data_IF_654461406335
#
_entry.id   IF_654461406335
#
_cell.length_a   1.000
_cell.length_b   1.000
_cell.length_c   1.000
_cell.angle_alpha   90.00
_cell.angle_beta   90.00
_cell.angle_gamma   90.00
#
_symmetry.space_group_name_H-M   'P 1'
#
loop_
_entity.id
_entity.type
_entity.pdbx_description
1 polymer ?
#
# COMPACT_ATOMS: atom_id res chain seq x y z
N UNK A 1 -23.58 5.98 -9.34
CA UNK A 1 -23.41 5.16 -8.43
C UNK A 1 -23.74 4.70 -7.02
N UNK A 2 -24.06 3.53 -7.12
CA UNK A 2 -24.56 2.98 -5.79
C UNK A 2 -23.77 3.06 -4.38
N UNK A 3 -23.83 3.87 -3.58
CA UNK A 3 -22.66 3.84 -2.46
C UNK A 3 -22.06 2.31 -2.02
N UNK A 4 -20.99 2.38 -2.08
CA UNK A 4 -20.36 0.88 -1.39
C UNK A 4 -20.59 0.09 -0.12
N UNK A 5 -21.33 -0.82 -0.34
CA UNK A 5 -21.76 -1.29 1.27
C UNK A 5 -20.36 -1.00 2.13
N UNK A 6 -21.17 -0.88 3.36
CA UNK A 6 -20.06 -0.60 4.51
C UNK A 6 -18.63 -1.84 4.54
N UNK A 7 -19.57 -2.86 4.35
CA UNK A 7 -18.76 -3.96 4.46
C UNK A 7 -17.21 -4.03 3.51
N UNK A 8 -17.00 -3.29 2.26
CA UNK A 8 -16.50 -3.53 1.32
C UNK A 8 -15.68 -2.47 1.92
N UNK A 9 -16.33 -0.67 2.13
CA UNK A 9 -15.20 0.00 2.70
C UNK A 9 -14.28 -0.62 4.06
N UNK A 10 -14.95 -1.41 4.95
CA UNK A 10 -13.94 -1.81 6.06
C UNK A 10 -12.68 -2.29 5.99
N UNK A 11 -13.35 -3.74 4.50
CA UNK A 11 -11.97 -4.35 4.08
C UNK A 11 -10.57 -3.37 3.31
N UNK A 12 -11.52 -2.49 2.46
CA UNK A 12 -10.51 -1.96 1.95
C UNK A 12 -9.62 -1.02 3.04
N UNK A 13 -10.23 -0.34 3.91
CA UNK A 13 -10.04 0.77 4.92
C UNK A 13 -9.03 -0.32 5.96
N UNK A 14 -9.29 -1.71 6.20
CA UNK A 14 -8.16 -2.68 6.80
C UNK A 14 -7.05 -2.69 5.86
N UNK A 15 -7.12 -3.16 4.71
CA UNK A 15 -5.94 -3.23 4.03
C UNK A 15 -5.42 -2.32 3.90
N UNK A 16 -5.74 -0.97 3.52
CA UNK A 16 -4.74 0.42 3.51
C UNK A 16 -4.62 0.77 4.64
N UNK A 17 -4.86 0.01 6.12
CA UNK A 17 -4.72 0.77 7.33
C UNK A 17 -2.53 0.42 7.39
N UNK A 18 -2.31 -0.85 6.98
CA UNK A 18 -1.17 -1.34 7.09
C UNK A 18 -0.20 -0.33 6.15
N UNK A 19 -0.63 0.84 5.42
CA UNK A 19 0.21 1.37 4.70
C UNK A 19 1.03 2.80 6.25
N UNK A 20 0.45 2.73 7.10
CA UNK A 20 0.56 3.29 8.14
C UNK A 20 2.29 3.18 8.36
N UNK A 21 1.71 2.03 9.47
CA UNK A 21 3.02 1.77 10.16
C UNK A 21 4.18 1.31 8.95
N UNK A 22 3.79 1.26 7.63
CA UNK A 22 5.19 0.77 6.75
C UNK A 22 5.80 2.73 6.57
N UNK A 23 4.99 3.18 6.13
CA UNK A 23 5.87 4.53 6.26
C UNK A 23 6.38 5.32 7.20
N UNK A 24 5.67 4.99 8.44
CA UNK A 24 6.10 5.00 10.15
C UNK A 24 8.20 4.21 10.29
N UNK A 25 7.96 3.19 10.05
CA UNK A 25 8.68 2.48 10.20
C UNK A 25 10.00 2.30 8.91
N UNK A 26 9.59 3.08 7.99
CA UNK A 26 10.54 3.20 6.63
C UNK A 26 11.06 4.45 7.14
N UNK A 27 10.51 5.59 7.53
CA UNK A 27 11.23 6.76 7.96
C UNK A 27 11.87 6.60 9.15
N UNK A 28 11.55 5.86 10.11
CA UNK A 28 12.60 5.60 10.98
C UNK A 28 13.72 4.63 11.12
N UNK A 29 13.49 3.68 9.69
CA UNK A 29 14.43 3.12 10.00
C UNK A 29 15.58 3.54 8.76
N UNK A 30 15.66 4.72 8.06
CA UNK A 30 16.15 4.81 6.72
C UNK A 30 16.75 6.97 6.75
N UNK A 31 15.43 7.80 7.53
CA UNK A 31 15.74 8.76 7.68
C UNK A 31 16.76 9.05 8.60
N UNK A 32 17.83 9.88 8.60
CA UNK A 32 19.13 10.19 9.00
C UNK A 32 18.33 11.50 10.33
N UNK A 33 17.97 12.72 9.84
CA UNK A 33 17.30 13.37 10.50
C UNK A 33 16.02 13.94 10.03
N UNK A 34 15.19 14.84 10.57
CA UNK A 34 13.92 15.38 9.91
C UNK A 34 13.94 15.90 8.55
N UNK A 35 14.19 16.62 8.14
CA UNK A 35 14.41 17.30 6.70
C UNK A 35 14.79 16.29 5.51
N UNK A 36 16.11 14.92 6.07
CA UNK A 36 16.01 14.12 5.40
C UNK A 36 14.26 12.88 5.29
N UNK A 37 13.83 12.83 6.45
CA UNK A 37 12.40 12.33 6.45
C UNK A 37 11.52 13.20 5.34
N UNK A 38 11.32 14.31 5.50
CA UNK A 38 10.61 14.96 4.79
C UNK A 38 10.67 14.97 3.02
N UNK A 39 11.91 15.21 3.20
CA UNK A 39 12.35 14.65 1.85
C UNK A 39 11.99 12.90 1.20
N UNK A 40 12.69 11.99 2.06
CA UNK A 40 11.76 10.78 1.53
C UNK A 40 10.48 10.54 1.83
N UNK A 41 9.65 10.85 2.54
CA UNK A 41 8.34 11.42 2.33
C UNK A 41 7.48 11.92 1.42
N UNK A 42 8.00 12.94 0.91
CA UNK A 42 7.72 13.42 -0.45
C UNK A 42 8.20 12.36 -1.84
N UNK A 43 8.63 11.88 -1.53
CA UNK A 43 9.60 10.87 -2.77
C UNK A 43 8.26 9.64 -2.36
N UNK A 44 8.21 9.42 -1.38
CA UNK A 44 7.07 8.04 -1.08
C UNK A 44 5.59 8.31 -1.86
N UNK A 45 4.99 9.99 -1.19
CA UNK A 45 3.78 10.28 -1.74
C UNK A 45 4.00 10.71 -3.59
N UNK A 46 5.20 10.71 -3.78
CA UNK A 46 5.47 10.89 -5.40
C UNK A 46 4.91 9.25 -6.21
N UNK A 47 5.32 8.63 -4.91
CA UNK A 47 4.97 6.97 -5.50
C UNK A 47 3.32 6.51 -5.72
N UNK A 48 2.55 7.51 -5.28
CA UNK A 48 0.99 7.18 -5.02
C UNK A 48 0.48 7.60 -6.17
N UNK A 49 1.33 7.92 -7.16
CA UNK A 49 0.77 8.17 -8.64
C UNK A 49 0.77 6.95 -9.72
N UNK A 50 1.54 6.02 -9.16
CA UNK A 50 1.91 4.88 -9.72
C UNK A 50 0.78 4.01 -10.13
N UNK A 51 0.15 3.53 -8.36
CA UNK A 51 -1.20 3.09 -9.07
C UNK A 51 -2.55 4.22 -9.78
N UNK A 52 -2.83 5.34 -8.99
CA UNK A 52 -3.57 6.03 -10.35
C UNK A 52 -3.30 5.84 -11.93
N UNK A 53 -1.99 5.89 -12.20
CA UNK A 53 -1.37 5.39 -13.37
C UNK A 53 -1.58 4.06 -14.02
N UNK A 54 -1.54 3.66 -13.09
CA UNK A 54 -2.45 1.63 -13.04
C UNK A 54 -3.34 1.68 -13.32
N UNK A 55 -4.73 2.27 -12.52
CA UNK A 55 -6.07 2.21 -13.12
C UNK A 55 -6.10 2.39 -14.29
N UNK A 56 -5.63 3.42 -15.29
CA UNK A 56 -5.74 3.34 -16.98
C UNK A 56 -5.03 1.92 -17.95
N UNK A 57 -4.36 1.55 -17.18
CA UNK A 57 -3.73 0.69 -17.74
C UNK A 57 -4.53 -0.67 -18.27
N UNK A 58 -4.52 -1.38 -19.56
CA UNK A 58 -5.78 -2.53 -19.55
C UNK A 58 -5.36 -3.67 -19.03
N UNK A 59 -6.13 -4.33 -18.15
CA UNK A 59 -6.53 -5.83 -17.83
C UNK A 59 -5.15 -6.34 -17.23
N UNK A 60 -4.36 -7.06 -17.27
CA UNK A 60 -3.53 -7.60 -16.30
C UNK A 60 -2.08 -6.51 -16.39
N UNK A 61 -1.78 -5.83 -16.78
CA UNK A 61 -0.82 -4.14 -16.99
C UNK A 61 -1.19 -4.04 -15.55
N UNK A 62 -2.42 -3.78 -15.02
CA UNK A 62 -2.28 -2.92 -13.61
C UNK A 62 -1.44 -3.35 -12.56
N UNK A 63 -1.21 -5.29 -12.80
CA UNK A 63 -0.18 -5.19 -11.57
C UNK A 63 0.79 -5.66 -11.79
N UNK A 64 1.48 -4.71 -12.91
CA UNK A 64 2.84 -3.99 -12.75
C UNK A 64 3.23 -3.15 -11.56
N UNK A 65 2.34 -2.42 -10.90
CA UNK A 65 1.91 -1.60 -9.66
C UNK A 65 2.30 -2.52 -8.36
N UNK A 66 1.67 -4.05 -8.58
CA UNK A 66 1.57 -4.63 -7.65
C UNK A 66 2.75 -4.88 -6.39
N UNK A 67 3.75 -4.42 -6.94
CA UNK A 67 5.04 -3.98 -6.37
C UNK A 67 4.86 -3.12 -5.23
N UNK A 68 4.12 -2.41 -5.55
CA UNK A 68 3.94 -0.98 -4.27
C UNK A 68 2.15 -1.46 -3.50
N UNK A 69 2.35 -1.39 -1.97
CA UNK A 69 1.91 -1.75 -1.31
C UNK A 69 0.19 -0.96 -1.71
N UNK A 70 0.59 0.40 -1.57
CA UNK A 70 -0.50 0.87 -1.80
C UNK A 70 -1.73 0.56 -3.11
N UNK A 71 -1.08 0.24 -4.10
CA UNK A 71 -1.93 -0.20 -5.18
C UNK A 71 -2.98 -1.22 -4.73
N UNK A 72 -2.43 -2.30 -4.08
CA UNK A 72 -3.44 -3.34 -3.35
C UNK A 72 -5.27 -3.11 -2.92
N UNK A 73 -5.18 -1.92 -1.56
CA UNK A 73 -6.67 -1.70 -1.23
C UNK A 73 -7.04 -0.85 -2.21
N UNK A 74 -6.26 -0.03 -3.22
CA UNK A 74 -7.15 0.57 -4.57
C UNK A 74 -7.73 -0.25 -5.61
N UNK A 75 -7.07 -1.28 -6.09
CA UNK A 75 -7.55 -2.11 -7.03
C UNK A 75 -8.66 -3.26 -6.07
N UNK A 76 -8.82 -3.65 -4.87
CA UNK A 76 -9.63 -4.20 -3.88
C UNK A 76 -10.87 -3.17 -4.09
N UNK A 77 -10.50 -1.71 -3.60
CA UNK A 77 -11.88 -1.13 -3.83
C UNK A 77 -12.34 -1.02 -5.30
N UNK A 78 -11.70 -0.82 -6.51
CA UNK A 78 -12.25 -1.00 -7.73
C UNK A 78 -12.82 -2.57 -8.33
N UNK A 79 -12.96 -3.32 -7.97
CA UNK A 79 -13.20 -4.45 -7.99
C UNK A 79 -14.21 -4.46 -7.40
N UNK A 80 -14.32 -3.77 -6.10
CA UNK A 80 -15.97 -4.03 -4.97
C UNK A 80 -16.70 -2.61 -5.89
N UNK A 81 -16.29 -1.92 -6.60
CA UNK A 81 -17.01 -0.54 -7.03
C UNK A 81 -17.63 -1.22 -8.14
N UNK A 82 -17.38 -2.51 -9.24
CA UNK A 82 -17.56 -2.69 -9.99
C UNK A 82 -18.50 -4.38 -9.76
N UNK A 83 -18.77 -4.50 -7.95
CA UNK A 83 -19.34 -5.50 -8.67
C UNK A 83 -18.61 -7.12 -8.25
N UNK A 84 -16.95 -6.53 -9.04
CA UNK A 84 -16.64 -8.47 -9.40
C UNK A 84 -16.01 -8.69 -7.84
N UNK A 85 -15.40 -9.96 -8.04
CA UNK A 85 -15.04 -10.53 -7.27
C UNK A 85 -13.49 -10.23 -6.91
N UNK A 86 -13.31 -9.56 -5.28
CA UNK A 86 -11.89 -9.07 -4.75
C UNK A 86 -10.92 -10.12 -4.50
N UNK A 87 -11.24 -11.06 -3.67
CA UNK A 87 -10.64 -11.88 -3.18
C UNK A 87 -9.52 -12.10 -3.18
N UNK A 88 -9.17 -12.60 -4.73
CA UNK A 88 -8.21 -12.80 -4.56
C UNK A 88 -6.64 -11.71 -4.81
N UNK A 89 -6.84 -10.43 -5.03
CA UNK A 89 -6.46 -9.55 -4.48
C UNK A 89 -6.10 -8.91 -3.33
N UNK A 90 -7.16 -9.21 -2.40
CA UNK A 90 -7.18 -8.75 -1.57
C UNK A 90 -6.11 -9.16 -0.36
N UNK A 91 -6.37 -10.82 -0.58
CA UNK A 91 -5.20 -11.76 0.11
C UNK A 91 -3.65 -11.74 -0.76
N UNK A 92 -3.26 -11.61 -2.21
CA UNK A 92 -2.61 -10.87 -2.75
C UNK A 92 -1.88 -9.98 -2.07
N UNK A 93 -2.88 -8.81 -2.02
CA UNK A 93 -2.42 -7.30 -1.34
C UNK A 93 -2.04 -7.74 0.33
N UNK A 94 -3.02 -8.03 1.03
CA UNK A 94 -2.76 -8.48 2.19
C UNK A 94 -1.20 -9.68 2.72
N UNK A 95 -0.65 -10.64 1.86
CA UNK A 95 0.75 -11.23 1.65
C UNK A 95 1.12 -10.04 1.14
N UNK A 96 1.70 -9.20 0.31
CA UNK A 96 2.70 -8.11 0.34
C UNK A 96 2.87 -7.04 0.92
N UNK A 97 1.50 -7.03 1.43
CA UNK A 97 1.46 -5.59 2.59
C UNK A 97 2.26 -6.40 4.39
N UNK A 98 2.44 -7.57 4.64
CA UNK A 98 2.99 -8.45 5.73
C UNK A 98 4.16 -7.94 5.19
N UNK A 99 4.75 -8.67 3.89
CA UNK A 99 5.98 -8.92 3.47
C UNK A 99 6.79 -7.80 3.48
N UNK A 100 6.26 -6.57 3.32
CA UNK A 100 6.79 -5.50 3.13
C UNK A 100 7.14 -4.99 4.69
N UNK A 101 5.80 -5.10 5.32
CA UNK A 101 5.84 -4.52 6.99
C UNK A 101 6.73 -5.27 7.83
N UNK A 102 7.10 -6.69 7.70
CA UNK A 102 8.15 -7.52 8.29
C UNK A 102 9.64 -7.05 7.80
N UNK A 103 9.73 -7.05 6.72
CA UNK A 103 11.23 -6.04 5.81
C UNK A 103 11.43 -5.06 6.83
N UNK A 104 10.74 -4.13 6.65
CA UNK A 104 10.71 -2.94 6.86
C UNK A 104 11.10 -3.09 8.81
N UNK A 105 10.49 -4.42 9.71
CA UNK A 105 9.99 -4.04 10.95
C UNK A 105 11.95 -5.02 11.39
N UNK A 106 12.27 -6.04 10.57
CA UNK A 106 13.35 -6.39 10.60
C UNK A 106 14.75 -5.13 10.40
N UNK A 107 14.46 -4.14 9.45
CA UNK A 107 15.58 -3.85 8.97
C UNK A 107 15.29 -2.50 10.21
N UNK A 108 14.03 -2.11 11.00
CA UNK A 108 14.20 -0.79 11.82
C UNK A 108 14.82 -1.81 13.56
N UNK A 109 14.92 -2.43 13.27
CA UNK A 109 15.45 -3.52 14.78
C UNK A 109 17.10 -3.39 14.52
N UNK A 110 17.44 -3.71 13.29
CA UNK A 110 18.93 -3.59 13.23
C UNK A 110 19.61 -2.52 13.31
N UNK A 111 18.57 -1.24 13.19
CA UNK A 111 19.09 0.09 13.02
C UNK A 111 18.99 0.62 14.92
N UNK A 112 18.19 0.54 15.73
CA UNK A 112 17.50 0.86 16.37
C UNK A 112 18.64 -0.25 17.77
N UNK A 113 19.07 -1.69 17.34
CA UNK A 113 20.25 -2.19 17.99
C UNK A 113 21.21 -2.15 17.80
N UNK A 114 21.76 -1.48 17.12
CA UNK A 114 22.78 -0.19 16.67
C UNK A 114 23.38 0.83 17.43
#
# INVERSE_FOLDING_TARGET
>A
MTPLPFGHLLVVALLGSLIGPQVALFLAAFAENKVAGFAMFKFLNSLLFIPIVAFFLPGNWQLLAGFLSPFWPLKVFWLAAQGQSYWPFLLAGLLVNLITLMLLLQRFQKVVHR
#
